data_IF_439706888007
#
_entry.id   IF_439706888007
#
_cell.length_a   1.000
_cell.length_b   1.000
_cell.length_c   1.000
_cell.angle_alpha   90.00
_cell.angle_beta   90.00
_cell.angle_gamma   90.00
#
_symmetry.space_group_name_H-M   'P 1'
#
loop_
_entity.id
_entity.type
_entity.pdbx_description
1 polymer ?
#
# COMPACT_ATOMS: atom_id res chain seq x y z
N UNK A 1 -2.57 -3.25 14.98
CA UNK A 1 -3.21 -4.60 14.09
C UNK A 1 -4.42 -3.69 13.86
N UNK A 2 -4.61 -3.67 12.44
CA UNK A 2 -6.19 -3.15 12.09
C UNK A 2 -7.45 -3.38 12.84
N UNK A 3 -8.45 -2.64 12.73
CA UNK A 3 -9.43 -2.93 13.10
C UNK A 3 -10.40 -4.00 12.48
N UNK A 4 -11.27 -4.43 12.36
CA UNK A 4 -11.89 -5.37 12.01
C UNK A 4 -13.44 -5.23 11.42
N UNK A 5 -14.11 -5.02 10.61
CA UNK A 5 -15.64 -4.55 10.35
C UNK A 5 -16.56 -6.16 11.34
N UNK A 6 -17.94 -6.08 10.79
CA UNK A 6 -18.44 -6.92 11.51
C UNK A 6 -18.24 -7.91 10.71
N UNK A 7 -17.67 -8.01 9.13
CA UNK A 7 -17.68 -8.84 8.38
C UNK A 7 -16.46 -9.59 8.43
N UNK A 8 -15.31 -9.40 9.24
CA UNK A 8 -14.01 -9.81 9.41
C UNK A 8 -13.42 -8.96 8.33
N UNK A 9 -13.26 -7.75 7.56
CA UNK A 9 -12.52 -6.87 7.15
C UNK A 9 -11.87 -6.09 7.71
N UNK A 10 -10.23 -6.82 7.14
CA UNK A 10 -9.79 -5.60 7.78
C UNK A 10 -9.87 -3.92 7.78
N UNK A 11 -9.55 -3.11 8.59
CA UNK A 11 -10.08 -1.32 8.35
C UNK A 11 -8.35 -0.70 8.04
N UNK A 12 -7.16 -0.66 7.40
CA UNK A 12 -6.18 -0.05 7.90
C UNK A 12 -6.69 1.91 7.96
N UNK A 13 -5.74 2.27 9.18
CA UNK A 13 -6.05 3.83 9.30
C UNK A 13 -5.12 4.31 7.94
N UNK A 14 -5.76 5.89 7.84
CA UNK A 14 -4.80 6.62 6.90
C UNK A 14 -3.36 6.52 7.42
N UNK A 15 -2.53 6.42 6.42
CA UNK A 15 -1.07 6.77 6.28
C UNK A 15 -0.92 8.23 6.36
N UNK A 16 0.16 8.31 7.00
CA UNK A 16 0.21 10.07 7.58
C UNK A 16 2.15 9.96 7.55
N UNK A 17 3.16 10.22 6.50
CA UNK A 17 4.11 11.00 6.65
C UNK A 17 4.58 12.44 6.51
N UNK A 18 6.01 12.21 7.38
CA UNK A 18 6.88 13.10 7.85
C UNK A 18 6.83 14.29 7.43
N UNK A 19 6.38 14.50 5.79
CA UNK A 19 6.53 15.94 5.66
C UNK A 19 4.95 15.99 5.03
N UNK A 20 4.30 15.45 5.47
CA UNK A 20 2.69 16.27 5.30
C UNK A 20 2.17 15.12 4.42
N UNK A 21 2.60 14.37 3.69
CA UNK A 21 2.19 13.37 2.67
C UNK A 21 1.22 12.42 2.98
N UNK A 22 -0.05 11.78 2.41
CA UNK A 22 -0.87 11.05 2.87
C UNK A 22 -1.85 10.24 2.42
N UNK A 23 -1.92 8.83 1.92
CA UNK A 23 -2.82 8.14 1.14
C UNK A 23 -3.23 7.31 1.87
N UNK A 24 -4.69 6.31 1.72
CA UNK A 24 -5.19 5.69 2.13
C UNK A 24 -4.37 3.99 1.57
N UNK A 25 -4.15 2.71 2.42
CA UNK A 25 -3.27 1.90 2.26
C UNK A 25 -4.38 0.90 2.03
N UNK A 26 -5.30 0.26 1.65
CA UNK A 26 -6.14 -1.01 2.03
C UNK A 26 -6.27 -2.14 1.06
N UNK A 27 -6.14 -3.24 2.20
CA UNK A 27 -6.18 -4.70 1.49
C UNK A 27 -7.35 -5.85 2.24
N UNK A 28 -8.46 -5.86 1.31
CA UNK A 28 -9.23 -7.53 1.55
C UNK A 28 -9.95 -7.93 0.41
N UNK A 29 -11.15 -8.65 0.66
CA UNK A 29 -11.47 -8.96 -0.45
C UNK A 29 -12.21 -8.17 -1.30
N UNK A 30 -12.31 -6.64 -1.02
CA UNK A 30 -13.15 -5.68 -1.75
C UNK A 30 -12.09 -5.05 -1.90
N UNK A 31 -10.94 -4.93 -2.02
CA UNK A 31 -9.90 -3.82 -2.42
C UNK A 31 -9.37 -4.77 -3.47
N UNK A 32 -8.37 -3.99 -4.75
CA UNK A 32 -7.64 -4.02 -5.42
C UNK A 32 -6.00 -4.66 -5.02
N UNK A 33 -6.31 -6.23 -4.23
CA UNK A 33 -5.23 -6.20 -3.47
C UNK A 33 -4.59 -7.79 -4.33
N UNK A 34 -3.73 -8.18 -3.72
CA UNK A 34 -3.22 -9.60 -3.88
C UNK A 34 -2.53 -10.06 -2.89
N UNK A 35 -2.86 -11.23 -2.08
CA UNK A 35 -4.41 -12.11 -2.64
C UNK A 35 -5.56 -11.29 -2.20
N UNK A 36 -6.29 -11.23 -3.20
CA UNK A 36 -7.81 -10.62 -2.60
C UNK A 36 -8.54 -11.59 -1.54
N UNK A 37 -8.15 -11.28 -0.03
CA UNK A 37 -8.95 -11.84 1.07
C UNK A 37 -8.99 -10.92 1.64
N UNK A 38 -9.34 -11.62 3.13
CA UNK A 38 -9.17 -10.38 4.66
C UNK A 38 -8.22 -10.87 5.42
N UNK A 39 -6.90 -11.61 5.22
CA UNK A 39 -6.43 -12.54 6.27
C UNK A 39 -4.64 -11.63 6.00
N UNK A 40 -4.42 -11.77 4.54
CA UNK A 40 -2.95 -11.31 4.23
C UNK A 40 -2.13 -12.44 4.11
N UNK A 41 -0.70 -12.71 4.50
CA UNK A 41 -0.47 -11.37 3.81
C UNK A 41 -0.47 -11.26 2.31
N UNK A 42 -0.30 -9.70 1.81
CA UNK A 42 -0.64 -9.26 0.72
C UNK A 42 1.16 -8.64 -0.37
N UNK A 43 0.85 -9.31 -1.55
CA UNK A 43 2.03 -8.65 -2.14
C UNK A 43 1.73 -7.42 -2.85
N UNK A 44 0.52 -7.18 -3.33
CA UNK A 44 0.00 -5.87 -3.73
C UNK A 44 -1.28 -5.29 -2.99
N UNK A 45 -1.04 -3.93 -3.21
CA UNK A 45 -2.70 -3.13 -2.10
C UNK A 45 -3.47 -2.13 -2.78
N UNK A 46 -3.99 -1.57 -2.69
CA UNK A 46 -5.03 -0.61 -3.25
C UNK A 46 -4.44 0.38 -2.57
N UNK A 47 -4.13 1.40 -2.98
CA UNK A 47 -3.83 3.00 -2.65
C UNK A 47 -4.71 3.97 -2.85
N UNK A 48 -5.29 4.71 -2.32
CA UNK A 48 -6.27 5.45 -2.39
C UNK A 48 -6.14 6.88 -2.17
N UNK A 49 -6.53 7.54 -2.92
CA UNK A 49 -6.46 9.26 -2.69
C UNK A 49 -5.63 10.01 -2.03
N UNK A 50 -4.58 9.57 -2.86
CA UNK A 50 -3.22 10.77 -2.22
C UNK A 50 -3.01 11.78 -1.78
N UNK A 51 -2.72 12.47 -0.96
CA UNK A 51 -2.72 14.20 -0.93
C UNK A 51 -2.17 15.01 -1.89
N UNK A 52 -1.38 14.10 -2.16
CA UNK A 52 -0.46 14.85 -3.70
C UNK A 52 0.17 14.03 -5.08
N UNK A 53 0.40 14.86 -5.98
CA UNK A 53 0.94 13.63 -6.82
C UNK A 53 2.24 12.74 -6.61
N UNK A 54 1.91 11.59 -6.78
CA UNK A 54 2.89 10.69 -6.78
C UNK A 54 3.39 9.74 -7.69
N UNK A 55 4.66 10.22 -8.18
CA UNK A 55 4.64 9.58 -9.95
C UNK A 55 4.75 7.97 -9.95
N UNK A 56 5.54 7.69 -8.87
CA UNK A 56 5.26 5.97 -8.53
C UNK A 56 3.84 5.14 -8.64
N UNK A 57 2.74 6.27 -8.48
CA UNK A 57 1.24 5.75 -8.53
C UNK A 57 0.71 5.48 -9.91
N UNK A 58 1.19 6.64 -10.61
CA UNK A 58 0.68 6.76 -11.88
C UNK A 58 0.63 5.64 -12.83
N UNK A 59 1.53 4.36 -13.01
CA UNK A 59 1.06 3.07 -13.50
C UNK A 59 -0.11 2.09 -13.12
N UNK A 60 -0.75 2.31 -11.51
CA UNK A 60 -1.78 2.01 -11.00
C UNK A 60 -3.13 2.79 -10.77
N UNK A 61 -3.16 3.69 -11.63
CA UNK A 61 -4.05 4.64 -11.07
C UNK A 61 -5.50 4.06 -12.25
N UNK A 62 -6.53 4.31 -11.36
CA UNK A 62 -7.68 3.73 -12.50
C UNK A 62 -8.31 5.53 -13.43
N UNK A 63 -7.67 6.56 -12.85
CA UNK A 63 -8.08 7.79 -13.52
C UNK A 63 -6.62 8.30 -13.40
N UNK A 64 -5.88 8.21 -14.25
CA UNK A 64 -4.68 8.87 -14.37
C UNK A 64 -4.66 10.19 -14.79
N UNK A 65 -5.67 10.87 -14.81
CA UNK A 65 -5.60 12.07 -15.17
C UNK A 65 -6.66 12.92 -13.97
N UNK A 66 -6.25 11.84 -12.83
CA UNK A 66 -7.22 12.54 -11.58
C UNK A 66 -5.94 11.76 -10.52
N UNK A 67 -4.75 12.29 -10.25
CA UNK A 67 -3.97 11.37 -9.52
C UNK A 67 -3.75 11.06 -8.02
N UNK A 68 -4.83 12.15 -7.61
CA UNK A 68 -5.09 12.30 -6.29
C UNK A 68 -6.22 11.67 -5.55
N UNK A 69 -7.11 11.64 -6.54
CA UNK A 69 -8.93 11.75 -6.48
C UNK A 69 -9.26 10.22 -7.07
N UNK A 70 -8.13 9.43 -7.09
CA UNK A 70 -8.09 8.02 -7.55
C UNK A 70 -8.10 6.44 -6.79
N UNK A 71 -8.22 5.63 -7.38
CA UNK A 71 -7.67 4.30 -6.54
C UNK A 71 -6.55 3.87 -7.40
N UNK A 72 -5.35 3.38 -6.77
CA UNK A 72 -4.50 3.35 -7.68
C UNK A 72 -4.46 1.47 -7.23
N UNK A 73 -4.96 0.64 -7.99
CA UNK A 73 -5.09 -1.37 -7.75
C UNK A 73 -3.36 -1.59 -8.28
N UNK A 74 -3.29 -2.83 -7.16
CA UNK A 74 -2.12 -3.86 -7.17
C UNK A 74 -1.26 -3.00 -6.93
N UNK A 75 -1.16 -2.09 -6.15
CA UNK A 75 0.31 -1.32 -6.17
C UNK A 75 0.90 -2.33 -5.09
N UNK A 76 2.60 -2.71 -5.91
CA UNK A 76 2.83 -3.30 -5.10
C UNK A 76 3.41 -3.03 -4.06
N UNK A 77 3.82 -4.02 -2.80
CA UNK A 77 3.83 -3.34 -1.31
C UNK A 77 5.30 -2.36 -0.59
N UNK A 78 5.77 -3.11 -1.46
CA UNK A 78 7.69 -2.55 -2.11
C UNK A 78 7.62 -1.36 -1.84
N UNK A 79 6.68 -1.03 -3.69
CA UNK A 79 6.35 0.41 -3.59
C UNK A 79 6.03 1.57 -2.82
N UNK A 80 4.88 0.98 -2.08
CA UNK A 80 4.37 1.21 -0.77
C UNK A 80 4.70 2.25 -0.28
N UNK A 81 6.12 1.17 0.87
CA UNK A 81 7.05 1.27 1.34
C UNK A 81 8.21 2.05 0.97
N UNK A 82 8.79 2.14 -0.20
CA UNK A 82 9.22 3.29 -0.84
C UNK A 82 9.20 4.63 -0.82
N UNK A 83 7.85 4.49 -1.45
CA UNK A 83 6.54 6.06 -1.21
C UNK A 83 6.89 6.54 -0.01
N UNK A 84 6.26 5.68 1.18
CA UNK A 84 6.48 5.97 2.66
C UNK A 84 8.08 6.51 2.86
N UNK A 85 9.20 5.79 2.91
CA UNK A 85 9.96 6.17 2.82
C UNK A 85 10.76 7.48 2.49
N UNK A 86 10.43 7.86 0.82
CA UNK A 86 10.80 9.38 0.68
C UNK A 86 10.05 10.14 0.71
N UNK A 87 8.90 10.44 1.71
CA UNK A 87 8.29 11.22 2.19
C UNK A 87 8.41 11.37 3.89
N UNK A 88 9.97 10.91 3.97
CA UNK A 88 10.57 10.80 5.20
C UNK A 88 10.18 10.17 6.32
N UNK A 89 9.24 8.99 5.95
CA UNK A 89 8.72 7.91 6.78
C UNK A 89 7.38 7.86 7.27
N UNK A 90 6.39 6.89 8.09
CA UNK A 90 5.42 7.11 8.75
C UNK A 90 5.47 7.62 9.90
N UNK A 91 4.83 8.67 10.01
CA UNK A 91 4.84 9.19 10.86
C UNK A 91 3.27 8.62 12.00
N UNK A 92 1.58 8.21 11.24
CA UNK A 92 1.23 7.75 11.75
C UNK A 92 -0.02 6.92 10.69
N UNK A 93 -0.90 6.07 11.39
CA UNK A 93 -1.89 5.22 10.37
C UNK A 93 -1.24 3.58 10.35
N UNK A 94 -1.77 3.14 9.55
CA UNK A 94 -1.24 1.46 9.19
C UNK A 94 -1.13 0.88 7.63
N UNK A 95 -0.29 0.24 7.84
CA UNK A 95 0.01 -0.37 6.49
C UNK A 95 -0.33 -2.02 6.24
N UNK A 96 -1.05 -2.49 5.15
CA UNK A 96 -1.04 -3.95 5.52
C UNK A 96 0.33 -4.71 5.79
N UNK A 97 0.30 -5.75 6.12
CA UNK A 97 1.33 -6.22 6.84
C UNK A 97 1.94 -7.26 5.49
N UNK A 98 3.21 -6.61 5.40
CA UNK A 98 4.43 -7.05 3.94
C UNK A 98 4.68 -8.33 4.46
N UNK A 99 4.74 -8.99 3.67
CA UNK A 99 5.35 -10.44 3.96
C UNK A 99 6.70 -10.20 4.02
N UNK A 100 7.96 -10.58 4.76
CA UNK A 100 9.09 -10.32 4.80
C UNK A 100 9.70 -11.06 3.27
N UNK A 101 9.57 -10.86 2.32
CA UNK A 101 10.82 -11.27 1.38
C UNK A 101 11.95 -11.45 2.24
N UNK A 102 12.61 -12.66 2.10
CA UNK A 102 13.66 -13.35 2.30
C UNK A 102 14.87 -12.93 1.41
N UNK A 103 15.66 -12.18 1.48
CA UNK A 103 16.60 -12.10 0.33
C UNK A 103 16.74 -13.32 -0.17
N UNK A 104 16.61 -13.55 -1.36
CA UNK A 104 17.56 -14.54 -2.19
C UNK A 104 18.85 -14.55 -2.43
N UNK A 105 19.42 -15.26 -1.36
CA UNK A 105 21.00 -15.13 -1.40
C UNK A 105 21.18 -15.65 -2.60
N UNK A 106 21.48 -14.91 -3.47
CA UNK A 106 22.29 -14.92 -5.22
C UNK A 106 23.52 -15.69 -4.24
N UNK A 107 23.75 -16.92 -4.30
CA UNK A 107 24.52 -18.23 -4.42
C UNK A 107 25.06 -18.38 -6.15
N UNK A 108 25.58 -17.23 -6.52
CA UNK A 108 26.30 -17.58 -7.17
C UNK A 108 27.75 -18.41 -6.92
N UNK A 109 27.62 -19.31 -6.85
CA UNK A 109 28.57 -20.66 -6.88
C UNK A 109 29.80 -20.15 -8.61
N UNK A 110 30.70 -19.91 -7.85
CA UNK A 110 32.03 -20.62 -8.86
C UNK A 110 31.69 -21.66 -9.53
#
# INVERSE_FOLDING_TARGET
MPKYDENGRPEFELVRCADGFSMSVQASTYNYCSPRNNTGPWDSVEVGFPSDYEHCLMPYAEEPDRPTETVCGYVPNVLVRSIIEVHGGLVSGEVPPIPFVKETENSNKE
#
